data_IF_224075034224
#
_entry.id   IF_224075034224
#
_cell.length_a   1.000
_cell.length_b   1.000
_cell.length_c   1.000
_cell.angle_alpha   90.00
_cell.angle_beta   90.00
_cell.angle_gamma   90.00
#
_symmetry.space_group_name_H-M   'P 1'
#
loop_
_entity.id
_entity.type
_entity.pdbx_description
1 polymer ?
#
# COMPACT_ATOMS: atom_id res chain seq x y z
N UNK A 1 -3.11 6.54 -12.25
CA UNK A 1 -1.56 5.95 -11.67
C UNK A 1 -1.41 4.52 -11.74
N UNK A 2 -0.16 3.86 -11.32
CA UNK A 2 0.48 2.76 -11.87
C UNK A 2 0.43 1.97 -10.62
N UNK A 3 -0.13 0.64 -10.05
CA UNK A 3 0.05 0.07 -8.80
C UNK A 3 1.38 -0.33 -9.17
N UNK A 4 2.38 -0.25 -7.80
CA UNK A 4 3.58 -0.39 -7.83
C UNK A 4 3.97 -1.71 -6.25
N UNK A 5 2.60 -1.91 -5.78
CA UNK A 5 2.49 -2.69 -5.00
C UNK A 5 1.41 -3.22 -4.63
N UNK A 6 1.01 -4.51 -4.35
CA UNK A 6 -0.07 -5.10 -3.86
C UNK A 6 0.40 -6.49 -2.39
N UNK A 7 -0.46 -6.86 -1.94
CA UNK A 7 -0.38 -7.99 -0.96
C UNK A 7 -1.90 -8.05 -0.41
N UNK A 8 -2.09 -9.26 -0.30
CA UNK A 8 -3.48 -9.91 0.57
C UNK A 8 -2.98 -10.18 2.22
N UNK A 9 -1.39 -10.30 2.05
CA UNK A 9 -0.93 -10.63 3.41
C UNK A 9 -0.85 -9.92 4.73
N UNK A 10 -1.51 -10.23 5.92
CA UNK A 10 -0.85 -8.90 7.18
C UNK A 10 0.31 -8.98 7.73
N UNK A 11 1.05 -7.62 7.41
CA UNK A 11 2.58 -7.49 7.84
C UNK A 11 3.59 -7.51 6.40
N UNK A 12 2.76 -8.01 5.44
CA UNK A 12 3.99 -7.57 4.42
C UNK A 12 3.33 -6.36 3.67
N UNK A 13 4.62 -5.73 3.39
CA UNK A 13 4.65 -3.96 3.43
C UNK A 13 5.47 -3.90 1.91
N UNK A 14 5.46 -2.48 1.40
CA UNK A 14 5.91 -1.96 0.12
C UNK A 14 7.69 -1.50 0.96
N UNK A 15 8.37 -2.05 0.28
CA UNK A 15 10.14 -1.54 0.79
C UNK A 15 10.57 -0.37 0.43
N UNK A 16 9.10 -0.14 -0.67
CA UNK A 16 10.08 1.18 -1.63
C UNK A 16 10.63 0.83 -2.80
N UNK A 17 10.47 -0.49 -3.25
CA UNK A 17 11.45 -1.27 -4.69
C UNK A 17 10.31 -1.18 -5.56
N UNK A 18 10.23 -1.28 -7.01
CA UNK A 18 9.16 -1.63 -7.91
C UNK A 18 9.96 -2.33 -9.10
N UNK A 19 9.86 -3.33 -9.29
CA UNK A 19 10.64 -4.12 -10.81
C UNK A 19 12.31 -3.82 -10.16
N UNK A 20 12.51 -4.27 -9.25
CA UNK A 20 14.01 -4.29 -8.72
C UNK A 20 14.71 -2.86 -8.66
N UNK A 21 14.36 -1.54 -8.95
CA UNK A 21 14.27 -0.35 -8.98
C UNK A 21 14.12 0.12 -7.89
N UNK A 22 14.70 1.15 -6.91
CA UNK A 22 13.98 1.90 -5.50
C UNK A 22 13.51 3.27 -6.67
N UNK A 23 12.31 3.38 -6.09
CA UNK A 23 11.57 4.25 -6.10
C UNK A 23 12.35 5.68 -5.58
N UNK A 24 11.76 6.66 -6.29
CA UNK A 24 12.11 8.27 -5.67
C UNK A 24 11.50 8.72 -4.29
N UNK A 25 12.05 9.70 -3.41
CA UNK A 25 11.50 10.17 -2.08
C UNK A 25 10.44 11.14 -2.52
N UNK A 26 8.98 10.41 -1.78
CA UNK A 26 7.59 11.32 -2.22
C UNK A 26 7.02 10.77 -1.54
N UNK A 27 5.54 11.19 -1.99
CA UNK A 27 4.42 10.75 -1.60
C UNK A 27 3.66 9.58 -2.17
N UNK A 28 3.08 8.94 -2.01
CA UNK A 28 2.49 7.58 -2.47
C UNK A 28 1.24 7.08 -2.18
N UNK A 29 0.23 6.89 -2.98
CA UNK A 29 -1.26 6.92 -2.57
C UNK A 29 -1.47 5.39 -2.08
N UNK A 30 -2.35 4.55 -1.43
CA UNK A 30 -2.31 3.29 -0.87
C UNK A 30 -4.16 3.57 -0.68
N UNK A 31 -4.41 2.02 -0.91
CA UNK A 31 -5.86 1.75 -0.60
C UNK A 31 -6.01 0.24 -0.06
N UNK A 32 -6.78 -0.12 0.93
CA UNK A 32 -6.77 -1.03 1.55
C UNK A 32 -8.07 -1.41 1.71
N UNK A 33 -8.58 -2.75 1.51
CA UNK A 33 -10.04 -3.19 1.70
C UNK A 33 -10.15 -4.35 2.55
N UNK A 34 -11.04 -4.18 3.32
CA UNK A 34 -11.20 -6.02 4.05
C UNK A 34 -12.33 -5.61 5.06
N UNK A 35 -12.85 -6.86 5.45
CA UNK A 35 -14.28 -7.46 5.66
C UNK A 35 -13.94 -7.34 7.46
N UNK A 36 -14.61 -6.27 8.24
CA UNK A 36 -14.68 -6.62 9.33
C UNK A 36 -15.50 -7.92 10.17
N UNK A 37 -15.00 -8.09 11.88
CA UNK A 37 -15.82 -9.79 12.03
C UNK A 37 -17.20 -9.26 11.95
N UNK A 38 -17.97 -8.64 11.44
CA UNK A 38 -19.50 -8.06 11.64
C UNK A 38 -20.14 -8.41 9.93
N UNK A 39 -18.92 -8.39 9.00
CA UNK A 39 -19.40 -8.86 7.72
C UNK A 39 -19.13 -7.43 6.80
N UNK A 40 -18.81 -5.84 7.65
CA UNK A 40 -18.91 -4.81 7.16
C UNK A 40 -17.66 -4.79 6.42
N UNK A 41 -17.62 -4.66 4.94
CA UNK A 41 -16.35 -3.81 4.06
C UNK A 41 -16.18 -2.68 4.54
N UNK A 42 -15.02 -2.76 4.94
CA UNK A 42 -13.56 -1.26 5.40
C UNK A 42 -12.98 -0.92 4.29
N UNK A 43 -13.25 0.09 3.42
CA UNK A 43 -12.23 0.79 2.90
C UNK A 43 -11.51 1.78 3.38
N UNK A 44 -9.96 1.78 3.27
CA UNK A 44 -9.05 2.65 3.66
C UNK A 44 -8.21 3.26 2.25
N UNK A 45 -8.27 4.14 2.62
CA UNK A 45 -7.25 4.90 1.49
C UNK A 45 -6.44 6.14 2.54
N UNK A 46 -5.05 6.41 1.96
CA UNK A 46 -4.49 7.18 2.29
C UNK A 46 -3.31 7.26 1.84
N UNK A 47 -2.13 8.54 2.12
CA UNK A 47 -0.71 8.84 1.92
C UNK A 47 0.15 7.92 2.48
N UNK A 48 1.48 7.37 2.02
CA UNK A 48 2.36 6.89 2.49
C UNK A 48 3.63 7.82 2.06
N UNK A 49 4.25 8.53 3.15
CA UNK A 49 5.75 9.39 2.25
C UNK A 49 7.00 8.38 2.18
N UNK A 50 7.36 8.17 1.18
CA UNK A 50 8.68 7.33 1.09
C UNK A 50 10.08 8.17 1.38
N UNK A 51 10.61 8.33 2.58
CA UNK A 51 11.78 8.78 3.23
C UNK A 51 13.19 7.78 3.05
N UNK A 52 14.20 9.07 2.65
CA UNK A 52 15.28 8.25 2.44
C UNK A 52 16.38 8.68 3.70
#
# INVERSE_FOLDING_TARGET
GQLIFTTNQIGEGWDGTYNGSMQPAGTYVYTAEGIDFTGKKIYKKGTVVLIR
#
